data_IF_363813442007
#
_entry.id   IF_363813442007
#
_cell.length_a   1.000
_cell.length_b   1.000
_cell.length_c   1.000
_cell.angle_alpha   90.00
_cell.angle_beta   90.00
_cell.angle_gamma   90.00
#
_symmetry.space_group_name_H-M   'P 1'
#
loop_
_entity.id
_entity.type
_entity.pdbx_description
1 polymer ?
#
# COMPACT_ATOMS: atom_id res chain seq x y z
N UNK A 1 -6.84 -13.53 -1.49
CA UNK A 1 -6.78 -14.35 -2.89
C UNK A 1 -5.05 -14.49 -3.36
N UNK A 2 -4.55 -12.98 -3.16
CA UNK A 2 -3.06 -13.08 -3.66
C UNK A 2 -2.17 -13.57 -2.75
N UNK A 3 -2.71 -13.25 -1.64
CA UNK A 3 -1.54 -14.19 -0.65
C UNK A 3 -1.47 -15.58 -0.44
N UNK A 4 -2.64 -16.31 -1.20
CA UNK A 4 -2.86 -17.96 -1.19
C UNK A 4 -2.50 -18.17 -2.21
N UNK A 5 -2.23 -17.49 -3.27
CA UNK A 5 -1.31 -17.76 -4.89
C UNK A 5 -0.12 -17.66 -4.85
N UNK A 6 0.51 -16.44 -3.79
CA UNK A 6 1.96 -16.47 -3.72
C UNK A 6 2.22 -17.78 -2.33
N UNK A 7 1.47 -18.30 -1.58
CA UNK A 7 2.16 -18.99 -0.77
C UNK A 7 2.21 -20.30 -1.32
N UNK A 8 1.20 -20.52 -2.67
CA UNK A 8 1.71 -22.03 -3.27
C UNK A 8 3.05 -21.42 -3.68
N UNK A 9 2.39 -20.89 -4.76
CA UNK A 9 4.44 -20.82 -5.70
C UNK A 9 5.18 -20.67 -4.45
N UNK A 10 5.36 -20.43 -3.58
CA UNK A 10 6.44 -20.58 -2.64
C UNK A 10 6.66 -22.30 -2.14
N UNK A 11 5.26 -22.67 -1.96
CA UNK A 11 5.13 -24.51 -1.43
C UNK A 11 5.45 -24.93 -2.47
N UNK A 12 5.45 -25.33 -3.63
CA UNK A 12 5.33 -25.86 -4.78
C UNK A 12 6.76 -26.06 -5.16
N UNK A 13 8.12 -25.36 -4.53
CA UNK A 13 9.30 -26.12 -4.63
C UNK A 13 9.79 -26.52 -3.17
N UNK A 14 8.72 -26.82 -2.14
CA UNK A 14 9.22 -27.79 -1.30
C UNK A 14 8.45 -28.75 -1.50
N UNK A 15 7.23 -28.83 -0.87
CA UNK A 15 5.79 -30.12 -0.77
C UNK A 15 4.56 -29.25 -1.24
N UNK A 16 3.44 -30.58 -1.47
CA UNK A 16 2.55 -29.94 -2.23
C UNK A 16 1.47 -29.34 -1.04
N UNK A 17 0.89 -28.20 -1.11
CA UNK A 17 0.00 -27.49 -0.02
C UNK A 17 -0.94 -28.44 0.63
N UNK A 18 -0.53 -28.60 1.91
CA UNK A 18 -1.58 -29.11 3.02
C UNK A 18 -3.02 -28.78 3.13
N UNK A 19 -3.66 -29.41 2.84
CA UNK A 19 -4.88 -30.23 3.39
C UNK A 19 -5.90 -28.83 3.54
N UNK A 20 -4.68 -28.15 4.88
CA UNK A 20 -5.12 -27.39 6.09
C UNK A 20 -5.34 -25.73 5.07
N UNK A 21 -4.45 -25.58 3.57
CA UNK A 21 -4.19 -24.63 3.18
C UNK A 21 -5.11 -24.64 2.14
N UNK A 22 -5.70 -25.54 1.89
CA UNK A 22 -6.99 -25.66 1.12
C UNK A 22 -8.27 -25.27 1.22
N UNK A 23 -8.03 -25.46 2.89
CA UNK A 23 -9.66 -25.71 3.85
C UNK A 23 -9.72 -23.69 4.49
N UNK A 24 -8.49 -23.60 4.63
CA UNK A 24 -8.51 -21.77 5.05
C UNK A 24 -8.69 -21.12 3.71
N UNK A 25 -8.04 -21.08 2.47
CA UNK A 25 -8.52 -20.82 0.93
C UNK A 25 -9.92 -20.80 0.70
N UNK A 26 -10.57 -21.78 1.16
CA UNK A 26 -12.10 -22.03 0.69
C UNK A 26 -12.61 -21.35 1.82
N UNK A 27 -12.47 -21.58 3.11
CA UNK A 27 -13.22 -20.26 3.88
C UNK A 27 -13.12 -18.74 3.40
N UNK A 28 -11.99 -18.55 3.41
CA UNK A 28 -11.73 -16.58 2.96
C UNK A 28 -12.48 -16.61 1.83
N UNK A 29 -12.63 -17.10 1.10
CA UNK A 29 -13.30 -17.42 -0.39
C UNK A 29 -14.74 -17.27 0.01
N UNK A 30 -15.11 -18.13 0.84
CA UNK A 30 -17.21 -18.27 1.03
C UNK A 30 -17.20 -17.39 1.70
N UNK A 31 -15.94 -16.35 2.59
CA UNK A 31 -16.72 -15.20 3.30
C UNK A 31 -16.65 -13.88 2.52
N UNK A 32 -15.89 -14.02 1.48
CA UNK A 32 -15.74 -12.54 0.54
C UNK A 32 -16.82 -12.59 -0.29
N UNK A 33 -16.83 -13.85 -1.07
CA UNK A 33 -18.28 -13.89 -1.39
C UNK A 33 -19.38 -13.90 -0.85
N UNK A 34 -19.84 -13.86 0.47
CA UNK A 34 -20.72 -13.45 1.21
C UNK A 34 -20.97 -11.94 1.67
N UNK A 35 -19.64 -11.30 1.49
CA UNK A 35 -19.71 -9.91 1.82
C UNK A 35 -19.99 -9.44 0.60
N UNK A 36 -19.26 -9.48 -0.74
CA UNK A 36 -19.86 -9.25 -2.25
C UNK A 36 -21.20 -9.36 -2.12
N UNK A 37 -22.12 -10.33 -1.99
CA UNK A 37 -23.18 -10.46 -1.84
C UNK A 37 -24.28 -9.77 -0.94
N UNK A 38 -23.61 -9.17 0.14
CA UNK A 38 -24.42 -7.95 1.07
C UNK A 38 -24.20 -7.05 0.78
N UNK A 39 -22.96 -6.68 0.16
CA UNK A 39 -22.94 -5.40 0.00
C UNK A 39 -23.47 -5.00 -1.77
N UNK A 40 -23.44 -5.96 -2.66
CA UNK A 40 -24.69 -5.94 -3.52
C UNK A 40 -25.78 -5.65 -3.34
N UNK A 41 -26.71 -6.35 -2.09
CA UNK A 41 -27.71 -6.27 -1.76
C UNK A 41 -28.34 -4.87 -1.55
N UNK A 42 -27.28 -4.44 -0.28
CA UNK A 42 -27.54 -2.92 0.27
C UNK A 42 -27.29 -1.92 -1.00
N UNK A 43 -26.59 -1.90 -2.06
CA UNK A 43 -26.25 -0.89 -2.99
C UNK A 43 -27.64 -0.91 -3.82
N UNK A 44 -28.52 -2.50 -4.33
CA UNK A 44 -29.45 -2.54 -4.99
C UNK A 44 -30.80 -1.72 -4.38
N UNK A 45 -31.29 -1.90 -2.69
CA UNK A 45 -31.87 -1.38 -2.05
C UNK A 45 -31.71 0.41 -1.95
N UNK A 46 -30.24 0.73 -1.81
CA UNK A 46 -30.31 2.28 -2.22
C UNK A 46 -30.90 2.94 -3.49
N UNK A 47 -29.99 2.39 -4.14
CA UNK A 47 -30.63 2.41 -5.45
C UNK A 47 -31.98 2.51 -6.13
N UNK A 48 -32.56 1.13 -5.43
CA UNK A 48 -34.21 1.11 -5.73
C UNK A 48 -35.04 2.75 -4.80
N UNK A 49 -34.24 3.05 -3.80
CA UNK A 49 -35.28 3.49 -2.85
C UNK A 49 -34.90 5.31 -3.58
N UNK A 50 -33.43 5.36 -3.94
CA UNK A 50 -33.55 6.96 -4.75
C UNK A 50 -33.84 6.55 -6.22
N UNK A 51 -34.24 5.75 -6.94
CA UNK A 51 -35.30 5.70 -8.28
C UNK A 51 -36.81 5.83 -8.07
N UNK A 52 -37.23 5.45 -6.80
CA UNK A 52 -38.71 5.87 -6.21
C UNK A 52 -38.69 7.42 -5.97
N UNK A 53 -37.33 7.81 -5.23
CA UNK A 53 -37.72 9.31 -4.75
C UNK A 53 -37.57 10.02 -6.26
N UNK A 54 -36.83 10.29 -7.55
CA UNK A 54 -36.59 10.31 -8.28
C UNK A 54 -37.95 10.48 -9.25
N UNK A 55 -38.42 9.10 -9.38
CA UNK A 55 -39.57 9.26 -9.86
C UNK A 55 -41.25 10.01 -9.21
N UNK A 56 -40.79 10.27 -7.92
CA UNK A 56 -41.54 10.90 -7.44
C UNK A 56 -41.64 12.72 -7.70
N UNK A 57 -40.43 13.41 -7.68
CA UNK A 57 -39.72 13.84 -8.30
C UNK A 57 -40.37 14.20 -9.59
N UNK A 58 -39.99 13.73 -10.62
CA UNK A 58 -40.59 13.94 -12.21
C UNK A 58 -42.22 13.78 -12.16
N UNK A 59 -43.03 13.39 -11.31
CA UNK A 59 -43.82 12.97 -11.43
C UNK A 59 -44.21 14.65 -10.95
N UNK A 60 -43.89 15.61 -9.91
CA UNK A 60 -44.32 17.08 -9.62
C UNK A 60 -44.26 18.12 -10.43
N UNK A 61 -42.55 17.46 -11.58
CA UNK A 61 -42.19 18.35 -12.54
C UNK A 61 -43.45 18.24 -13.72
N UNK A 62 -43.68 17.26 -14.04
CA UNK A 62 -44.39 16.85 -14.99
C UNK A 62 -45.54 17.85 -14.58
N UNK A 63 -46.33 17.43 -13.70
CA UNK A 63 -47.41 18.14 -13.43
C UNK A 63 -47.54 19.92 -13.30
N UNK A 64 -46.82 20.35 -12.93
CA UNK A 64 -46.16 21.85 -12.56
C UNK A 64 -46.00 22.14 -14.81
N UNK A 65 -45.23 21.47 -14.87
CA UNK A 65 -45.06 22.05 -16.42
C UNK A 65 -46.26 21.91 -17.02
N UNK A 66 -47.10 20.90 -17.62
CA UNK A 66 -48.98 20.27 -17.76
C UNK A 66 -49.70 21.82 -17.55
N UNK A 67 -49.35 22.34 -16.29
CA UNK A 67 -50.15 23.66 -15.30
C UNK A 67 -49.61 24.76 -16.09
N UNK A 68 -48.16 25.20 -16.12
CA UNK A 68 -47.53 26.22 -16.97
C UNK A 68 -48.42 26.31 -18.51
N UNK A 69 -48.40 25.55 -19.27
CA UNK A 69 -48.86 25.33 -20.38
C UNK A 69 -50.41 25.69 -20.96
N UNK A 70 -51.42 25.68 -19.56
CA UNK A 70 -52.58 26.31 -19.68
C UNK A 70 -52.49 27.91 -19.40
N UNK A 71 -53.93 28.45 -19.49
CA UNK A 71 -54.48 30.25 -19.77
C UNK A 71 -54.01 30.51 -17.72
N UNK A 72 -53.76 31.21 -17.63
CA UNK A 72 -53.32 31.78 -16.21
C UNK A 72 -54.37 31.67 -14.82
N UNK A 73 -55.92 31.67 -15.51
CA UNK A 73 -56.89 31.12 -14.45
C UNK A 73 -56.84 29.57 -13.91
N UNK A 74 -56.26 28.55 -14.88
CA UNK A 74 -56.62 27.55 -14.49
C UNK A 74 -55.24 27.15 -13.92
N UNK A 75 -53.69 27.69 -14.50
CA UNK A 75 -52.30 27.56 -13.88
C UNK A 75 -52.57 27.60 -12.76
N UNK A 76 -53.36 28.82 -12.21
CA UNK A 76 -53.35 29.04 -10.50
C UNK A 76 -54.07 28.00 -9.79
N UNK A 77 -55.70 27.55 -10.16
CA UNK A 77 -56.34 26.21 -9.47
C UNK A 77 -55.54 25.38 -9.09
N UNK A 78 -55.47 25.22 -7.87
CA UNK A 78 -54.63 23.57 -7.61
C UNK A 78 -53.17 23.99 -6.95
N UNK A 79 -52.48 25.15 -7.52
CA UNK A 79 -50.97 25.27 -7.70
C UNK A 79 -50.43 24.93 -6.21
N UNK A 80 -51.27 25.46 -5.05
CA UNK A 80 -51.12 25.78 -3.53
C UNK A 80 -50.54 24.08 -3.44
N UNK A 81 -51.72 23.14 -3.72
CA UNK A 81 -51.25 21.59 -3.37
C UNK A 81 -50.23 21.18 -3.71
N UNK A 82 -49.85 21.25 -4.87
CA UNK A 82 -48.75 21.06 -5.57
C UNK A 82 -47.75 21.91 -5.27
N UNK A 83 -47.55 23.21 -4.71
CA UNK A 83 -46.43 23.50 -3.91
C UNK A 83 -46.33 22.73 -2.13
N UNK A 84 -47.46 22.97 -1.49
CA UNK A 84 -47.45 22.22 -0.36
C UNK A 84 -46.33 20.79 -0.25
N UNK A 85 -47.07 20.01 -1.27
CA UNK A 85 -45.98 18.60 -1.63
C UNK A 85 -45.01 18.58 -2.08
N UNK A 86 -44.30 19.85 -2.72
CA UNK A 86 -43.20 20.17 -3.02
C UNK A 86 -42.16 20.56 -1.63
N UNK A 87 -42.97 21.48 -1.31
CA UNK A 87 -42.19 22.19 0.37
C UNK A 87 -42.01 21.23 1.26
N UNK A 88 -43.00 19.90 1.59
CA UNK A 88 -42.96 19.13 2.54
C UNK A 88 -42.15 18.12 1.78
N UNK A 89 -41.43 17.73 0.35
CA UNK A 89 -40.84 16.87 0.09
C UNK A 89 -39.37 17.35 0.46
N UNK A 90 -38.79 16.16 1.11
CA UNK A 90 -37.45 15.85 1.27
C UNK A 90 -36.80 14.68 1.07
N UNK A 91 -35.37 15.17 0.17
CA UNK A 91 -34.35 14.36 -0.19
C UNK A 91 -34.03 13.09 1.48
N UNK A 92 -34.25 11.41 0.71
CA UNK A 92 -33.99 10.92 1.75
C UNK A 92 -32.65 10.55 1.21
N UNK A 93 -31.29 10.69 1.97
CA UNK A 93 -30.10 10.44 1.71
C UNK A 93 -30.13 8.56 2.04
N UNK A 94 -29.67 7.71 1.04
CA UNK A 94 -29.79 6.46 1.25
C UNK A 94 -28.10 6.41 2.09
N UNK A 95 -27.73 5.52 3.32
CA UNK A 95 -26.82 4.81 4.27
C UNK A 95 -25.94 4.67 3.19
N UNK A 96 -24.45 5.37 3.47
CA UNK A 96 -23.68 5.04 2.79
C UNK A 96 -22.93 3.56 3.65
N UNK A 97 -23.02 2.69 2.31
CA UNK A 97 -22.68 1.16 1.87
C UNK A 97 -21.11 0.99 1.84
N UNK A 98 -20.26 0.87 3.11
CA UNK A 98 -18.96 0.94 3.57
C UNK A 98 -18.79 -0.07 1.98
N UNK A 99 -17.35 0.20 1.58
CA UNK A 99 -16.42 -1.06 0.47
C UNK A 99 -15.68 -1.87 0.91
N UNK A 100 -15.21 -1.24 2.22
CA UNK A 100 -14.07 -1.89 3.52
C UNK A 100 -14.42 -3.34 3.32
N UNK A 101 -13.35 -4.12 2.48
CA UNK A 101 -13.46 -5.84 2.85
C UNK A 101 -13.17 -6.03 4.37
N UNK A 102 -14.21 -6.97 5.03
CA UNK A 102 -13.86 -6.99 6.25
C UNK A 102 -13.19 -8.19 6.95
N UNK A 103 -13.42 -9.09 5.74
CA UNK A 103 -12.89 -10.72 5.37
C UNK A 103 -11.11 -10.45 5.63
N UNK A 104 -10.71 -10.95 6.14
CA UNK A 104 -9.09 -11.10 6.84
C UNK A 104 -8.72 -12.38 5.73
N UNK A 105 -7.99 -12.27 5.26
CA UNK A 105 -7.83 -13.29 3.74
C UNK A 105 -6.25 -13.26 4.22
N UNK A 106 -5.51 -13.72 5.37
CA UNK A 106 -4.29 -13.67 5.67
C UNK A 106 -4.25 -15.00 5.79
N UNK A 107 -2.88 -15.57 4.94
CA UNK A 107 -2.40 -16.85 5.14
C UNK A 107 -1.47 -17.34 6.58
N UNK A 108 -2.23 -17.99 7.72
CA UNK A 108 -1.22 -18.39 8.58
C UNK A 108 0.00 -19.12 8.03
N UNK A 109 1.00 -18.70 8.18
CA UNK A 109 2.82 -19.00 8.50
C UNK A 109 3.12 -18.60 7.35
N UNK A 110 2.82 -17.77 6.41
CA UNK A 110 3.25 -17.21 5.40
C UNK A 110 4.37 -16.48 5.32
N UNK A 111 4.90 -15.56 6.75
CA UNK A 111 6.39 -15.10 7.35
C UNK A 111 7.12 -16.19 7.88
N UNK A 112 6.72 -17.27 8.18
CA UNK A 112 7.95 -18.18 8.47
C UNK A 112 8.19 -18.91 7.00
N UNK A 113 7.44 -19.28 5.89
CA UNK A 113 7.95 -19.57 4.83
C UNK A 113 8.97 -18.37 4.23
N UNK A 114 8.53 -17.24 4.57
CA UNK A 114 9.85 -15.97 4.28
C UNK A 114 10.86 -15.60 4.13
N UNK A 115 10.83 -15.99 5.61
CA UNK A 115 12.24 -16.25 6.65
C UNK A 115 13.01 -17.60 5.97
N UNK A 116 12.32 -18.33 5.36
CA UNK A 116 13.45 -19.34 4.85
C UNK A 116 14.39 -19.05 3.94
N UNK A 117 13.72 -17.49 2.88
CA UNK A 117 14.69 -17.07 2.53
C UNK A 117 15.77 -15.90 2.72
N UNK A 118 15.66 -15.85 4.10
CA UNK A 118 16.51 -14.68 4.83
C UNK A 118 17.26 -14.28 4.57
N UNK A 119 17.65 -13.77 4.06
CA UNK A 119 19.46 -12.86 3.95
C UNK A 119 19.72 -11.73 4.67
N UNK A 120 21.01 -12.03 5.06
CA UNK A 120 22.08 -10.80 5.76
C UNK A 120 22.67 -9.81 4.81
N UNK A 121 21.59 -8.85 5.16
CA UNK A 121 21.28 -7.60 4.63
C UNK A 121 22.37 -7.01 5.71
N UNK A 122 23.55 -6.21 4.87
CA UNK A 122 24.08 -5.17 5.75
C UNK A 122 24.32 -3.88 4.85
N UNK A 123 24.41 -2.68 5.32
CA UNK A 123 24.32 -1.54 4.55
C UNK A 123 25.65 -1.49 4.09
N UNK A 124 25.54 -0.57 3.04
CA UNK A 124 27.21 -0.02 2.51
C UNK A 124 27.21 1.47 2.75
N UNK A 125 28.23 1.89 3.95
CA UNK A 125 28.19 3.30 4.27
C UNK A 125 28.84 4.09 3.10
N UNK A 126 29.56 3.37 2.05
CA UNK A 126 30.29 4.57 0.66
C UNK A 126 28.49 4.80 -0.15
N UNK A 127 27.98 4.09 -0.22
CA UNK A 127 26.22 4.67 -1.34
C UNK A 127 25.60 6.04 0.00
N UNK A 128 26.06 5.51 1.17
CA UNK A 128 24.97 6.65 1.79
C UNK A 128 25.29 8.14 1.85
N UNK A 129 24.40 8.97 1.90
CA UNK A 129 24.23 10.43 1.89
C UNK A 129 24.94 10.75 3.26
N UNK A 130 26.12 11.91 2.92
CA UNK A 130 26.82 12.34 3.78
C UNK A 130 26.40 13.04 5.34
N UNK A 131 24.93 12.77 4.88
CA UNK A 131 24.03 13.47 6.64
C UNK A 131 23.89 11.98 7.21
N UNK A 132 23.74 10.55 6.88
CA UNK A 132 23.66 9.45 6.92
C UNK A 132 24.35 8.65 7.96
N UNK A 133 24.41 8.37 9.18
CA UNK A 133 25.00 7.66 9.91
C UNK A 133 24.87 6.15 10.23
N UNK A 134 25.59 5.28 9.42
CA UNK A 134 25.35 3.72 9.49
C UNK A 134 26.19 3.24 10.55
N UNK A 135 25.69 2.40 11.19
CA UNK A 135 26.39 1.90 12.68
C UNK A 135 27.34 0.83 11.99
N UNK A 136 28.46 0.41 12.93
CA UNK A 136 29.07 -0.12 12.98
C UNK A 136 29.36 -1.35 12.47
N UNK A 137 28.36 -2.24 12.96
CA UNK A 137 27.64 -3.55 12.24
C UNK A 137 26.55 -3.41 11.26
N UNK A 138 26.85 -2.24 10.68
CA UNK A 138 26.48 -2.16 9.34
C UNK A 138 24.59 -2.49 8.78
N UNK A 139 23.67 -2.45 10.61
CA UNK A 139 22.56 -3.02 10.22
C UNK A 139 21.58 -1.41 10.61
N UNK A 140 22.14 -0.88 11.12
CA UNK A 140 21.01 0.86 11.55
C UNK A 140 21.55 1.81 10.48
N UNK A 141 20.80 2.80 10.72
CA UNK A 141 20.96 3.91 9.60
C UNK A 141 20.07 5.23 10.18
N UNK A 142 20.39 6.25 10.46
CA UNK A 142 19.59 7.53 10.80
C UNK A 142 19.94 8.76 10.01
N UNK A 143 19.78 9.77 10.02
CA UNK A 143 20.05 10.58 9.89
C UNK A 143 20.41 11.73 11.32
N UNK A 144 21.91 12.25 10.30
CA UNK A 144 22.72 13.23 11.48
C UNK A 144 22.40 14.73 11.18
N UNK A 145 22.73 15.13 12.36
CA UNK A 145 22.62 16.85 12.14
C UNK A 145 23.15 17.36 11.51
N UNK A 146 25.34 16.68 11.69
CA UNK A 146 26.01 17.05 11.11
C UNK A 146 26.40 16.86 10.03
N UNK A 147 26.67 17.40 9.21
CA UNK A 147 27.35 16.93 7.86
C UNK A 147 28.80 15.94 8.12
N UNK A 148 28.84 14.91 7.43
CA UNK A 148 30.10 14.10 8.03
C UNK A 148 31.13 14.59 6.63
N UNK A 149 32.44 14.60 7.14
CA UNK A 149 34.01 14.73 5.91
C UNK A 149 33.83 13.48 5.25
N UNK A 150 33.21 12.89 4.58
CA UNK A 150 33.71 11.81 3.85
C UNK A 150 33.91 11.97 1.88
N UNK A 151 35.17 11.21 1.83
CA UNK A 151 35.25 11.37 0.54
C UNK A 151 34.06 11.30 -0.66
N UNK A 152 34.34 12.09 -1.00
CA UNK A 152 33.48 12.08 -2.48
C UNK A 152 33.78 11.28 -3.75
N UNK A 153 32.70 10.23 -3.72
CA UNK A 153 32.88 9.01 -4.57
C UNK A 153 31.78 8.95 -5.23
N UNK A 154 31.47 7.67 -6.45
CA UNK A 154 30.94 7.76 -7.24
C UNK A 154 29.55 6.96 -6.83
N UNK A 155 29.74 6.23 -5.87
CA UNK A 155 28.38 6.09 -5.36
C UNK A 155 27.66 5.96 -4.04
N UNK A 156 28.29 7.34 -3.76
CA UNK A 156 27.77 8.02 -3.04
C UNK A 156 26.20 8.87 -3.19
N UNK A 157 25.23 8.35 -2.92
CA UNK A 157 24.01 9.24 -2.74
C UNK A 157 24.21 11.12 -2.19
N UNK A 158 24.26 12.09 -3.31
CA UNK A 158 24.34 13.17 -3.13
C UNK A 158 23.27 14.29 -2.30
N UNK A 159 21.87 13.82 -3.43
CA UNK A 159 20.42 14.94 -2.63
C UNK A 159 19.80 14.29 -2.30
N UNK A 160 19.96 13.27 -2.04
CA UNK A 160 19.04 12.26 -0.85
C UNK A 160 19.31 10.80 -0.03
N UNK A 161 18.67 11.34 1.01
CA UNK A 161 18.91 10.33 2.14
C UNK A 161 18.69 9.36 2.05
N UNK A 162 19.26 8.41 0.95
CA UNK A 162 19.76 7.27 0.72
C UNK A 162 20.84 6.43 1.32
N UNK A 163 20.81 5.55 1.11
CA UNK A 163 22.26 4.31 1.71
C UNK A 163 21.33 2.71 0.77
N UNK A 164 22.27 2.65 0.42
CA UNK A 164 21.88 0.78 0.04
C UNK A 164 22.63 -0.49 0.73
N UNK A 165 22.38 -1.56 0.27
CA UNK A 165 22.79 -2.56 0.87
C UNK A 165 24.23 -2.99 -0.14
N UNK A 166 25.16 -3.72 0.69
CA UNK A 166 26.55 -4.11 -0.03
C UNK A 166 25.94 -5.33 -0.65
N UNK A 167 25.04 -5.83 -0.90
CA UNK A 167 25.24 -7.02 -1.67
C UNK A 167 24.41 -6.71 -2.71
N UNK A 168 24.97 -7.27 -3.78
CA UNK A 168 24.27 -7.71 -5.17
C UNK A 168 23.39 -8.70 -5.62
N UNK A 169 21.76 -8.13 -6.10
CA UNK A 169 21.23 -9.39 -6.12
C UNK A 169 20.99 -9.76 -7.42
N UNK A 170 21.34 -10.85 -8.24
CA UNK A 170 21.26 -11.12 -9.24
C UNK A 170 20.56 -12.69 -9.84
N UNK A 171 20.07 -12.98 -8.69
CA UNK A 171 19.36 -14.58 -8.42
C UNK A 171 18.80 -14.72 -7.51
N UNK A 172 17.62 -15.65 -7.36
CA UNK A 172 17.36 -16.38 -6.59
C UNK A 172 16.46 -15.56 -5.60
N UNK A 173 15.81 -15.80 -4.15
CA UNK A 173 14.86 -15.44 -3.47
C UNK A 173 15.58 -15.47 -2.32
N UNK A 174 15.21 -13.38 -1.93
CA UNK A 174 15.44 -13.17 -0.35
C UNK A 174 14.55 -12.41 0.01
N UNK A 175 14.73 -12.61 1.69
CA UNK A 175 13.87 -12.14 2.21
C UNK A 175 14.15 -10.93 3.20
N UNK A 176 14.08 -9.91 3.88
CA UNK A 176 14.81 -9.30 5.17
C UNK A 176 13.27 -8.09 5.97
N UNK A 177 13.89 -7.94 6.97
CA UNK A 177 12.57 -7.53 7.70
C UNK A 177 13.59 -5.96 8.18
N UNK A 178 12.92 -5.29 8.47
CA UNK A 178 13.43 -3.24 8.43
C UNK A 178 12.40 -2.80 9.72
N UNK A 179 13.05 -2.69 11.43
CA UNK A 179 12.17 -1.95 11.73
C UNK A 179 12.27 -0.79 11.96
N UNK A 180 11.08 0.01 11.53
CA UNK A 180 10.43 1.35 11.54
C UNK A 180 10.64 2.46 12.37
N UNK A 181 9.75 1.58 13.44
CA UNK A 181 8.97 2.38 14.65
C UNK A 181 8.19 3.29 14.53
N UNK A 182 8.34 4.20 14.82
CA UNK A 182 7.29 4.98 15.15
C UNK A 182 7.84 6.24 14.38
N UNK A 183 8.40 5.80 12.90
CA UNK A 183 8.52 7.03 12.35
C UNK A 183 7.98 7.90 11.54
N UNK A 184 7.88 8.67 10.97
CA UNK A 184 6.99 10.00 10.52
C UNK A 184 7.12 9.88 8.71
N UNK A 185 8.63 9.51 8.47
CA UNK A 185 8.83 9.25 7.13
C UNK A 185 10.04 8.31 7.05
N UNK A 186 10.12 7.43 5.98
CA UNK A 186 10.96 6.40 5.86
C UNK A 186 10.47 6.02 4.66
N UNK A 187 11.54 5.22 3.76
CA UNK A 187 11.18 4.69 2.22
C UNK A 187 12.42 3.10 2.47
N UNK A 188 11.77 2.26 1.94
CA UNK A 188 12.18 0.94 1.81
C UNK A 188 12.04 0.17 0.27
N UNK A 189 12.59 -0.64 -0.44
CA UNK A 189 12.85 -1.60 -1.13
C UNK A 189 13.90 -1.98 -1.60
N UNK A 190 13.74 -1.82 -3.30
CA UNK A 190 15.48 -2.25 -3.95
C UNK A 190 15.27 -1.07 -5.11
N UNK A 191 16.98 -0.92 -6.03
CA UNK A 191 16.77 -0.25 -6.88
C UNK A 191 17.73 -1.22 -7.88
N UNK A 192 17.94 -0.81 -9.12
CA UNK A 192 18.85 -1.08 -9.83
C UNK A 192 20.35 -0.62 -9.74
N UNK A 193 21.43 -1.32 -9.52
CA UNK A 193 22.69 -0.78 -9.27
C UNK A 193 23.35 0.03 -10.10
N UNK A 194 22.72 0.10 -11.09
CA UNK A 194 23.07 1.70 -12.09
C UNK A 194 22.27 3.13 -11.87
N UNK A 195 21.15 2.73 -10.62
CA UNK A 195 20.53 4.17 -10.60
C UNK A 195 21.57 5.14 -10.66
N UNK A 196 21.32 6.29 -11.29
CA UNK A 196 21.45 7.72 -10.90
C UNK A 196 21.66 8.32 -9.27
N UNK A 197 23.01 8.78 -8.95
CA UNK A 197 22.74 8.93 -7.41
C UNK A 197 22.99 10.24 -7.46
N UNK A 198 23.73 11.23 -8.28
CA UNK A 198 24.07 12.73 -8.37
C UNK A 198 22.84 13.39 -8.82
N UNK A 199 21.87 13.01 -9.83
CA UNK A 199 20.78 13.89 -10.15
C UNK A 199 19.74 13.83 -9.16
N UNK A 200 18.35 14.28 -10.03
CA UNK A 200 16.94 13.82 -9.24
C UNK A 200 16.45 12.49 -9.20
N UNK A 201 15.99 12.04 -8.56
CA UNK A 201 15.77 10.38 -8.00
C UNK A 201 14.24 10.47 -8.56
N UNK A 202 13.32 9.77 -9.56
CA UNK A 202 12.29 9.21 -9.28
C UNK A 202 11.72 8.18 -9.40
N UNK A 203 11.37 7.63 -7.79
CA UNK A 203 11.64 6.26 -7.26
C UNK A 203 10.25 5.71 -8.03
N UNK A 204 10.27 5.26 -9.24
CA UNK A 204 9.25 4.42 -9.68
C UNK A 204 10.20 3.04 -10.65
N UNK A 205 9.62 2.52 -10.53
CA UNK A 205 9.99 0.86 -11.53
C UNK A 205 11.15 1.53 -13.19
N UNK A 206 10.18 2.62 -13.59
CA UNK A 206 10.93 3.11 -14.96
C UNK A 206 12.36 3.68 -15.23
N UNK A 207 12.54 4.23 -13.50
CA UNK A 207 13.61 4.60 -13.01
C UNK A 207 15.11 3.54 -12.54
N UNK A 208 14.30 2.30 -12.14
CA UNK A 208 14.94 1.44 -11.83
C UNK A 208 14.66 1.39 -10.10
N UNK A 209 13.57 1.74 -9.61
CA UNK A 209 13.58 2.18 -8.15
C UNK A 209 12.07 0.93 -7.84
N UNK A 210 11.96 -0.03 -7.34
CA UNK A 210 10.48 -0.53 -6.25
C UNK A 210 10.78 -0.24 -4.97
N UNK A 211 10.00 0.70 -4.40
CA UNK A 211 10.08 1.25 -2.95
C UNK A 211 9.04 1.73 -2.30
N UNK A 212 8.93 1.75 -1.48
CA UNK A 212 7.15 1.75 -0.76
C UNK A 212 8.08 3.02 0.32
N UNK A 213 6.93 3.86 0.76
CA UNK A 213 7.34 4.78 1.61
C UNK A 213 6.54 5.62 2.54
N UNK A 214 6.46 5.60 4.06
CA UNK A 214 6.11 6.66 4.59
C UNK A 214 6.16 7.94 4.16
N UNK A 215 5.03 8.93 4.41
CA UNK A 215 5.05 10.24 4.41
C UNK A 215 4.37 11.02 5.23
N UNK A 216 4.86 12.28 6.30
CA UNK A 216 3.65 12.86 7.48
C UNK A 216 3.12 12.01 8.10
N UNK A 217 3.81 10.44 8.24
CA UNK A 217 3.27 9.93 9.17
C UNK A 217 2.11 9.06 9.05
N UNK A 218 1.28 9.36 7.67
CA UNK A 218 0.02 8.78 7.42
C UNK A 218 -0.39 8.79 5.94
N UNK A 219 0.76 9.17 5.06
CA UNK A 219 0.74 8.89 3.55
C UNK A 219 1.92 7.52 2.95
N UNK A 220 1.42 6.33 3.15
CA UNK A 220 1.84 5.20 2.69
C UNK A 220 1.37 5.39 1.35
N UNK A 221 2.77 5.53 -0.04
CA UNK A 221 2.60 5.20 -1.02
C UNK A 221 3.83 4.53 -1.63
N UNK A 222 3.47 3.56 -2.85
CA UNK A 222 3.98 2.76 -3.79
C UNK A 222 4.74 3.50 -4.46
N UNK A 223 6.11 3.79 -5.20
CA UNK A 223 7.12 4.34 -5.83
C UNK A 223 6.62 4.03 -7.74
N UNK A 224 4.60 4.26 -8.04
CA UNK A 224 4.75 4.05 -9.12
C UNK A 224 4.82 5.43 -9.89
N UNK A 225 4.47 5.40 -11.18
CA UNK A 225 4.45 6.30 -11.83
C UNK A 225 3.45 7.87 -11.02
N UNK A 226 2.33 7.18 -10.40
CA UNK A 226 1.40 8.19 -10.00
C UNK A 226 1.84 8.10 -8.29
N UNK A 227 2.59 7.40 -7.69
CA UNK A 227 2.80 7.55 -6.39
C UNK A 227 1.39 6.94 -5.87
N UNK A 228 1.29 5.74 -6.09
CA UNK A 228 -0.05 5.27 -5.90
C UNK A 228 -0.45 4.89 -3.96
N UNK A 229 -1.31 5.66 -3.42
CA UNK A 229 -1.51 5.73 -2.08
C UNK A 229 -1.80 4.46 -1.73
N UNK A 230 -1.70 3.60 -0.12
CA UNK A 230 -1.46 2.31 0.12
C UNK A 230 -2.50 3.16 1.83
N UNK A 231 -3.51 2.09 1.94
CA UNK A 231 -4.25 2.26 2.64
C UNK A 231 -3.88 1.44 3.56
N UNK A 232 -3.53 1.33 4.89
CA UNK A 232 -2.65 0.48 5.67
C UNK A 232 -3.82 0.21 6.97
N UNK A 233 -4.67 -0.89 7.41
CA UNK A 233 -5.34 -0.96 8.89
C UNK A 233 -4.60 -0.47 10.09
N UNK A 234 -3.07 -1.43 9.93
CA UNK A 234 -2.62 -1.17 11.23
C UNK A 234 -0.92 -0.45 10.27
N UNK A 235 -0.62 0.90 11.40
CA UNK A 235 0.32 1.07 10.47
C UNK A 235 2.01 0.18 11.11
N UNK A 236 2.90 0.05 9.98
CA UNK A 236 3.58 -0.98 10.49
C UNK A 236 4.86 -0.40 11.14
N UNK A 237 5.55 -1.08 11.87
CA UNK A 237 6.43 -0.56 12.61
C UNK A 237 7.58 -1.55 12.44
N UNK A 238 7.58 -2.90 11.91
CA UNK A 238 8.28 -3.66 11.43
C UNK A 238 7.91 -4.03 10.08
N UNK A 239 8.45 -3.68 8.86
CA UNK A 239 8.59 -4.13 7.47
C UNK A 239 9.14 -5.16 6.60
N UNK A 240 8.79 -6.14 6.53
CA UNK A 240 8.84 -7.62 5.21
C UNK A 240 9.07 -6.99 3.88
N UNK A 241 10.45 -7.16 3.88
CA UNK A 241 10.45 -7.14 2.07
C UNK A 241 10.72 -8.27 1.37
N UNK A 242 10.28 -9.23 0.47
CA UNK A 242 10.73 -10.10 -0.42
C UNK A 242 11.10 -9.59 -1.61
N UNK A 243 11.85 -10.63 -2.51
CA UNK A 243 12.25 -10.00 -3.31
C UNK A 243 12.44 -12.01 -4.25
N UNK A 244 11.44 -12.29 -5.44
CA UNK A 244 11.84 -13.29 -6.56
C UNK A 244 12.48 -12.72 -7.11
N UNK A 245 13.65 -13.12 -7.84
CA UNK A 245 14.61 -11.89 -9.15
C UNK A 245 13.52 -12.48 -10.52
N UNK A 246 13.54 -14.23 -10.75
CA UNK A 246 13.48 -14.82 -11.43
C UNK A 246 11.98 -14.78 -11.66
N UNK A 247 11.13 -14.35 -10.46
CA UNK A 247 9.36 -14.25 -11.03
C UNK A 247 9.54 -12.84 -11.14
N UNK A 248 10.57 -11.87 -11.15
CA UNK A 248 10.61 -10.35 -11.41
C UNK A 248 9.45 -9.45 -10.28
N UNK A 249 9.03 -10.71 -8.75
CA UNK A 249 8.41 -10.33 -8.03
C UNK A 249 9.17 -9.63 -6.95
N UNK A 250 9.07 -8.15 -6.64
CA UNK A 250 8.84 -7.41 -5.01
C UNK A 250 7.86 -7.09 -4.08
N UNK A 251 7.61 -7.67 -3.20
CA UNK A 251 6.61 -7.66 -2.21
C UNK A 251 6.65 -7.33 -0.74
N UNK A 252 5.66 -6.53 -0.37
CA UNK A 252 6.20 -5.52 0.73
C UNK A 252 5.32 -6.38 2.01
N UNK A 253 5.50 -6.58 3.15
CA UNK A 253 4.37 -7.16 4.68
C UNK A 253 4.96 -6.40 5.64
N UNK A 254 3.57 -6.42 6.24
CA UNK A 254 3.51 -5.58 7.70
C UNK A 254 3.40 -7.13 8.68
N UNK A 255 4.76 -6.55 9.06
CA UNK A 255 5.51 -7.80 10.41
C UNK A 255 4.84 -7.71 11.46
N UNK A 256 4.40 -5.99 12.27
CA UNK A 256 3.67 -5.91 12.84
C UNK A 256 2.28 -6.11 13.16
N UNK A 257 1.48 -6.26 11.93
CA UNK A 257 0.88 -7.36 11.64
C UNK A 257 0.34 -8.00 11.04
N UNK A 258 0.84 -9.39 11.86
CA UNK A 258 1.22 -10.63 11.46
C UNK A 258 1.62 -11.27 9.65
N UNK A 259 2.39 -10.04 9.55
CA UNK A 259 2.71 -10.37 8.36
C UNK A 259 2.17 -9.93 6.97
N UNK A 260 0.73 -9.49 7.43
CA UNK A 260 -0.16 -8.88 6.42
C UNK A 260 0.49 -8.42 5.00
N UNK A 261 0.28 -8.53 4.07
CA UNK A 261 0.69 -7.94 2.41
C UNK A 261 0.30 -6.68 2.62
N UNK A 262 1.19 -6.07 1.97
CA UNK A 262 1.13 -3.91 2.11
C UNK A 262 1.03 -3.50 0.09
N UNK A 263 2.02 -4.39 -0.24
CA UNK A 263 2.09 -3.82 -1.49
C UNK A 263 3.18 -5.26 -2.78
N UNK A 264 2.15 -5.36 -3.83
CA UNK A 264 3.69 -5.87 -4.56
C UNK A 264 3.57 -5.41 -5.75
N UNK A 265 4.76 -4.87 -6.37
CA UNK A 265 4.90 -4.65 -7.87
C UNK A 265 4.42 -5.15 -8.89
N UNK A 266 3.87 -4.76 -10.27
CA UNK A 266 3.27 -5.45 -10.76
C UNK A 266 4.86 -5.96 -11.62
N UNK A 267 4.95 -7.33 -11.99
CA UNK A 267 5.81 -8.05 -12.43
C UNK A 267 6.60 -7.37 -13.72
N UNK A 268 7.88 -6.99 -13.05
CA UNK A 268 8.13 -5.98 -14.92
C UNK A 268 9.88 -6.70 -14.84
N UNK A 269 10.79 -7.27 -15.87
CA UNK A 269 11.69 -7.43 -16.17
C UNK A 269 13.08 -6.67 -15.25
N UNK A 270 13.86 -7.20 -14.50
CA UNK A 270 14.78 -6.20 -14.33
C UNK A 270 15.44 -5.93 -15.00
N UNK A 271 16.15 -4.81 -14.81
CA UNK A 271 16.96 -4.38 -16.79
C UNK A 271 18.95 -4.51 -15.72
N UNK A 272 18.87 -5.49 -14.62
CA UNK A 272 20.45 -5.89 -14.07
C UNK A 272 19.90 -6.15 -12.58
N UNK A 273 21.43 -6.38 -12.11
CA UNK A 273 21.56 -6.31 -10.45
C UNK A 273 20.70 -5.28 -9.60
N UNK A 274 20.28 -5.70 -8.82
CA UNK A 274 19.41 -5.02 -7.74
C UNK A 274 20.16 -4.86 -6.44
N UNK A 275 20.28 -4.02 -5.68
CA UNK A 275 20.44 -3.39 -4.10
C UNK A 275 19.17 -3.18 -3.78
N UNK A 276 19.36 -3.86 -1.97
CA UNK A 276 18.45 -3.07 -1.54
C UNK A 276 18.37 -2.00 -1.09
N UNK A 277 17.37 -1.25 -1.04
CA UNK A 277 17.35 0.43 -0.88
C UNK A 277 16.69 1.00 0.48
N UNK A 278 17.34 1.59 1.08
CA UNK A 278 17.14 2.36 2.68
C UNK A 278 17.18 3.46 2.44
N UNK A 279 15.64 4.40 3.19
CA UNK A 279 15.70 5.64 2.85
C UNK A 279 15.52 6.06 4.64
N UNK A 280 16.15 6.47 5.89
CA UNK A 280 15.31 7.08 6.65
C UNK A 280 14.77 8.44 6.85
N UNK A 281 14.86 9.34 5.47
CA UNK A 281 14.52 10.55 4.97
C UNK A 281 14.84 11.34 6.22
N UNK A 282 14.12 13.03 5.88
CA UNK A 282 14.50 13.70 6.97
C UNK A 282 13.38 14.26 7.37
N UNK A 283 12.89 14.80 8.48
CA UNK A 283 12.01 15.09 9.21
C UNK A 283 11.84 16.34 9.91
N UNK A 284 11.45 17.90 9.54
CA UNK A 284 11.95 19.33 10.48
C UNK A 284 11.53 18.29 11.85
N UNK A 285 10.70 17.21 11.98
CA UNK A 285 9.60 16.67 13.13
C UNK A 285 10.29 15.87 13.89
N UNK A 286 10.49 16.29 15.11
CA UNK A 286 11.15 15.48 16.37
C UNK A 286 11.21 14.20 16.26
N UNK A 287 10.12 13.54 15.58
CA UNK A 287 9.55 12.56 16.01
C UNK A 287 10.72 10.97 14.68
N UNK A 288 11.40 11.56 14.02
CA UNK A 288 12.06 10.68 13.26
C UNK A 288 13.68 10.30 13.04
N UNK A 289 13.81 10.88 14.51
CA UNK A 289 15.34 10.57 14.83
C UNK A 289 15.52 8.98 14.66
N UNK A 290 14.65 8.42 15.24
CA UNK A 290 15.10 6.53 15.67
C UNK A 290 15.53 6.10 14.41
N UNK A 291 16.93 4.80 14.59
CA UNK A 291 17.26 4.27 12.96
C UNK A 291 16.45 3.47 12.53
N UNK A 292 16.35 3.49 11.11
CA UNK A 292 16.23 1.78 10.28
C UNK A 292 16.56 1.54 10.98
N UNK A 293 16.41 -0.11 11.45
CA UNK A 293 17.34 -0.89 11.73
C UNK A 293 16.87 -2.39 10.82
N UNK A 294 17.81 -3.23 9.76
CA UNK A 294 18.05 -4.62 9.97
C UNK A 294 17.83 -5.27 10.67
N UNK A 295 16.70 -6.13 10.98
CA UNK A 295 16.39 -7.00 11.49
C UNK A 295 17.35 -8.24 11.53
N UNK A 296 17.82 -9.09 12.26
CA UNK A 296 18.65 -10.15 12.49
C UNK A 296 17.14 -11.27 12.60
N UNK A 297 17.47 -12.20 11.33
CA UNK A 297 16.14 -13.23 11.71
C UNK A 297 16.34 -15.31 11.78
N UNK A 298 17.55 -14.51 12.31
CA UNK A 298 18.26 -16.29 13.10
C UNK A 298 18.36 -15.27 14.39
N UNK A 299 16.79 -16.83 14.81
CA UNK A 299 16.83 -16.62 16.48
C UNK A 299 15.73 -15.77 17.21
N UNK A 300 14.44 -15.79 16.36
CA UNK A 300 13.82 -15.22 17.37
C UNK A 300 12.38 -16.11 17.54
N UNK A 301 12.88 -17.46 18.58
CA UNK A 301 12.12 -17.71 18.98
C UNK A 301 10.14 -17.20 20.18
#
# INVERSE_FOLDING_TARGET
MWEFEKYRQLLNNQQPPGRQLEVEEAAALASLEQEKVETVHKLELSHKELRQQSQVLWKMAAELEERYQRPVRWMLQGIQEVLNRSESWRLQQPEPVSLELKTDCRVLGLREILKTYAADVLLDPDTAYFRLIVSEDRKCVHYGDIQQELPDNPERFYRYNIVLGSQCISSGRHYWEVEVGDRSEWGLGVCTENVDRKEVVYLSPQYGFWVIRLRKGTEYRAGTDNYLLLSLPVPPRRVGVFLDYEAHDISFYNVTDNGSHIFTFPPHPFPGRLLPYFSPCYSICANNTAPLTICSLDGED
#
